data_IF_107686359832
#
_entry.id   IF_107686359832
#
_cell.length_a   1.000
_cell.length_b   1.000
_cell.length_c   1.000
_cell.angle_alpha   90.00
_cell.angle_beta   90.00
_cell.angle_gamma   90.00
#
_symmetry.space_group_name_H-M   'P 1'
#
loop_
_entity.id
_entity.type
_entity.pdbx_description
1 polymer ?
#
# COMPACT_ATOMS: atom_id res chain seq x y z
N UNK A 1 -19.62 14.46 1.46
CA UNK A 1 -19.46 14.47 0.23
C UNK A 1 -17.61 14.71 0.00
N UNK A 2 -16.76 13.93 0.02
CA UNK A 2 -15.27 13.91 -0.15
C UNK A 2 -14.99 14.59 -1.14
N UNK A 3 -13.85 15.48 -1.15
CA UNK A 3 -14.00 16.65 -2.40
C UNK A 3 -12.27 15.54 -2.86
N UNK A 4 -12.53 14.70 -4.01
CA UNK A 4 -11.54 14.02 -5.01
C UNK A 4 -10.82 15.06 -5.97
N UNK A 5 -11.40 16.22 -6.02
CA UNK A 5 -10.69 17.34 -6.95
C UNK A 5 -9.33 17.55 -6.56
N UNK A 6 -8.59 17.48 -5.25
CA UNK A 6 -7.53 17.96 -5.33
C UNK A 6 -6.46 16.34 -5.21
N UNK A 7 -5.14 15.89 -6.10
CA UNK A 7 -4.60 14.82 -6.48
C UNK A 7 -3.35 15.11 -5.76
N UNK A 8 -2.29 14.28 -5.39
CA UNK A 8 -1.22 14.06 -5.16
C UNK A 8 -0.23 14.94 -6.33
N UNK A 9 0.99 14.92 -5.64
CA UNK A 9 1.78 15.29 -6.86
C UNK A 9 2.58 13.69 -7.71
N UNK A 10 2.22 12.42 -6.93
CA UNK A 10 2.72 11.03 -7.28
C UNK A 10 1.44 10.99 -8.31
N UNK A 11 2.01 9.83 -9.29
CA UNK A 11 1.58 9.62 -10.42
C UNK A 11 0.98 7.75 -9.91
N UNK A 12 -0.15 7.14 -10.63
CA UNK A 12 0.03 5.66 -10.87
C UNK A 12 1.40 4.92 -11.24
N UNK A 13 1.93 5.11 -12.04
CA UNK A 13 3.54 4.50 -12.43
C UNK A 13 4.20 4.75 -11.36
N UNK A 14 4.70 6.25 -10.39
CA UNK A 14 5.24 6.14 -9.36
C UNK A 14 4.73 5.42 -8.12
N UNK A 15 3.78 4.98 -8.06
CA UNK A 15 3.47 4.00 -6.88
C UNK A 15 3.98 2.53 -7.18
N UNK A 16 3.71 2.31 -8.42
CA UNK A 16 4.07 1.23 -9.23
C UNK A 16 5.75 0.74 -9.10
N UNK A 17 6.51 1.66 -9.81
CA UNK A 17 7.51 1.63 -9.82
C UNK A 17 8.31 2.04 -8.07
N UNK A 18 7.49 2.57 -7.08
CA UNK A 18 8.31 2.82 -5.56
C UNK A 18 7.84 1.17 -5.20
N UNK A 19 7.24 0.64 -5.05
CA UNK A 19 6.50 -0.88 -4.84
C UNK A 19 7.91 -1.97 -5.18
N UNK A 20 8.25 -1.56 -6.42
CA UNK A 20 8.68 -2.71 -6.86
C UNK A 20 10.52 -2.34 -6.52
N UNK A 21 11.27 -0.95 -6.18
CA UNK A 21 12.19 -0.59 -5.65
C UNK A 21 12.45 -0.97 -4.08
N UNK A 22 11.39 -0.52 -3.54
CA UNK A 22 10.88 -1.42 -2.34
C UNK A 22 11.07 -2.63 -1.96
N UNK A 23 10.88 -3.64 -2.93
CA UNK A 23 10.93 -5.06 -2.84
C UNK A 23 12.07 -5.19 -3.22
N UNK A 24 12.67 -4.84 -4.03
CA UNK A 24 14.41 -4.78 -4.60
C UNK A 24 15.52 -4.13 -3.28
N UNK A 25 15.08 -3.32 -2.56
CA UNK A 25 15.57 -3.04 -1.17
C UNK A 25 15.43 -4.18 0.29
N UNK A 26 14.21 -4.63 -0.25
CA UNK A 26 13.95 -5.40 0.96
C UNK A 26 14.91 -6.62 0.66
N UNK A 27 15.00 -7.08 -0.49
CA UNK A 27 15.23 -8.40 -0.80
C UNK A 27 16.49 -8.34 -0.67
N UNK A 28 17.69 -7.24 -1.19
CA UNK A 28 18.74 -6.97 -0.83
C UNK A 28 19.00 -6.98 0.48
N UNK A 29 18.23 -6.17 1.99
CA UNK A 29 18.31 -6.45 3.06
C UNK A 29 18.16 -7.58 3.64
N UNK A 30 17.33 -8.94 3.21
CA UNK A 30 17.13 -9.86 3.30
C UNK A 30 18.46 -10.86 3.35
N UNK A 31 18.95 -10.71 2.38
CA UNK A 31 20.06 -11.58 2.00
C UNK A 31 21.50 -11.41 2.73
N UNK A 32 21.54 -10.33 3.37
CA UNK A 32 22.20 -9.64 4.31
C UNK A 32 22.06 -9.38 5.36
N UNK A 33 21.12 -10.53 6.41
CA UNK A 33 20.81 -11.01 7.44
C UNK A 33 20.24 -9.88 7.92
N UNK A 34 20.16 -8.91 7.36
CA UNK A 34 19.32 -7.53 8.29
C UNK A 34 17.84 -7.22 8.43
N UNK A 35 17.14 -8.05 9.02
CA UNK A 35 15.92 -8.70 9.39
C UNK A 35 15.17 -7.46 9.15
N UNK A 36 15.11 -7.12 10.43
CA UNK A 36 14.45 -5.58 10.78
C UNK A 36 14.19 -4.82 9.91
N UNK A 37 15.24 -4.52 9.57
CA UNK A 37 15.28 -3.20 8.10
C UNK A 37 14.35 -4.63 6.92
N UNK A 38 14.14 -5.34 6.64
CA UNK A 38 13.61 -5.90 5.38
C UNK A 38 12.21 -5.81 5.90
N UNK A 39 11.77 -6.39 7.13
CA UNK A 39 10.48 -6.31 7.63
C UNK A 39 9.88 -4.97 7.70
N UNK A 40 10.50 -3.89 7.93
CA UNK A 40 10.10 -2.13 8.17
C UNK A 40 9.43 -2.20 6.49
N UNK A 41 10.31 -2.92 5.58
CA UNK A 41 9.58 -2.46 3.67
C UNK A 41 8.60 -2.98 3.49
N UNK A 42 7.96 -4.14 4.23
CA UNK A 42 6.91 -4.62 3.37
C UNK A 42 5.95 -4.35 3.57
N UNK A 43 5.62 -3.73 5.04
CA UNK A 43 3.62 -2.36 4.79
C UNK A 43 4.07 -1.52 3.56
N UNK A 44 5.67 -0.58 3.54
CA UNK A 44 5.43 -0.18 2.43
C UNK A 44 5.00 0.02 1.20
N UNK A 45 5.61 -0.91 0.39
CA UNK A 45 5.35 -2.19 -0.62
C UNK A 45 3.57 -2.52 -0.63
N UNK A 46 3.06 -3.51 0.28
CA UNK A 46 1.90 -2.93 -0.05
C UNK A 46 1.10 -2.05 0.33
N UNK A 47 1.11 -0.81 0.82
CA UNK A 47 0.79 0.34 0.80
C UNK A 47 0.89 1.51 -0.54
N UNK A 48 2.14 1.22 -1.33
CA UNK A 48 2.33 1.41 -2.66
C UNK A 48 1.31 0.58 -3.43
N UNK A 49 1.62 -0.81 -3.42
CA UNK A 49 0.39 -1.24 -4.40
C UNK A 49 -1.14 -1.31 -4.23
N UNK A 50 -1.15 -0.70 -3.04
CA UNK A 50 -2.71 -0.46 -2.51
C UNK A 50 -3.33 0.82 -3.47
N UNK A 51 -2.06 1.93 -3.23
CA UNK A 51 -2.57 3.39 -4.15
C UNK A 51 -2.67 3.33 -5.42
N UNK A 52 -1.48 2.36 -6.11
CA UNK A 52 -1.58 2.12 -7.48
C UNK A 52 -3.09 1.78 -7.69
N UNK A 53 -3.49 0.27 -7.32
CA UNK A 53 -4.33 -0.38 -7.46
C UNK A 53 -6.27 0.49 -7.63
N UNK A 54 -5.80 1.75 -6.34
CA UNK A 54 -7.01 2.87 -6.12
C UNK A 54 -6.83 3.41 -7.65
N UNK A 55 -5.70 3.99 -7.68
CA UNK A 55 -5.57 4.88 -9.38
C UNK A 55 -6.41 3.64 -10.32
N UNK A 56 -5.66 2.91 -10.37
CA UNK A 56 -6.56 1.71 -11.46
C UNK A 56 -7.90 1.50 -11.19
N UNK A 57 -8.25 1.29 -10.17
CA UNK A 57 -10.24 1.07 -9.89
C UNK A 57 -10.74 2.51 -9.62
N UNK A 58 -10.36 3.66 -9.75
CA UNK A 58 -10.84 4.30 -10.09
C UNK A 58 -10.53 5.26 -11.09
N UNK A 59 -9.84 4.94 -12.21
CA UNK A 59 -9.54 4.93 -13.63
C UNK A 59 -8.81 6.69 -13.34
N UNK A 60 -7.75 6.66 -12.13
CA UNK A 60 -7.38 7.82 -12.17
C UNK A 60 -6.04 7.57 -12.56
N UNK A 61 -4.97 9.23 -12.79
CA UNK A 61 -3.63 9.01 -13.18
C UNK A 61 -3.11 9.50 -11.77
N UNK A 62 -3.82 10.37 -10.75
CA UNK A 62 -2.91 10.63 -9.55
C UNK A 62 -3.85 10.39 -8.59
N UNK A 63 -3.27 10.00 -7.12
CA UNK A 63 -3.79 9.76 -5.84
C UNK A 63 -4.66 10.97 -5.36
N UNK A 64 -6.43 10.79 -5.20
CA UNK A 64 -6.23 11.97 -4.40
C UNK A 64 -5.98 12.36 -3.19
N UNK A 65 -5.97 13.39 -2.96
CA UNK A 65 -5.19 13.85 -1.51
C UNK A 65 -5.63 13.00 -0.31
N UNK A 66 -7.20 13.20 -0.30
CA UNK A 66 -7.43 12.54 0.46
C UNK A 66 -6.89 11.13 1.03
N UNK A 67 -6.99 10.60 0.13
CA UNK A 67 -6.06 8.89 -0.25
C UNK A 67 -4.58 9.08 0.40
N UNK A 68 -3.84 10.26 0.48
CA UNK A 68 -2.41 10.08 0.70
C UNK A 68 -2.28 10.21 2.38
N UNK A 69 -2.91 8.64 2.51
CA UNK A 69 -3.14 7.76 4.06
C UNK A 69 -2.14 6.98 4.49
N UNK A 70 -1.29 6.54 5.58
CA UNK A 70 -0.78 5.40 5.38
C UNK A 70 -1.57 4.17 6.40
N UNK A 71 -3.10 4.52 6.19
CA UNK A 71 -3.97 3.85 6.66
C UNK A 71 -4.45 2.16 6.15
N UNK A 72 -3.81 1.19 6.12
CA UNK A 72 -4.04 0.06 5.27
C UNK A 72 -5.55 -0.11 5.14
N UNK A 73 -6.23 -0.18 6.13
CA UNK A 73 -7.80 -0.59 5.95
C UNK A 73 -8.03 0.04 5.18
N UNK A 74 -8.07 1.45 5.75
CA UNK A 74 -9.01 2.45 4.45
C UNK A 74 -8.51 1.99 2.86
N UNK A 75 -7.14 2.13 2.67
CA UNK A 75 -6.51 2.20 1.26
C UNK A 75 -7.63 0.52 0.94
N UNK A 76 -7.39 -0.78 1.59
CA UNK A 76 -7.83 -1.94 1.13
C UNK A 76 -9.43 -1.59 0.30
N UNK A 77 -10.03 -0.63 1.14
CA UNK A 77 -11.45 -0.44 0.64
C UNK A 77 -11.86 0.25 -0.43
N UNK A 78 -11.31 1.65 -0.47
CA UNK A 78 -11.02 2.46 -1.71
C UNK A 78 -10.30 1.61 -2.98
N UNK A 79 -9.05 0.25 -2.56
CA UNK A 79 -8.75 -0.64 -3.49
C UNK A 79 -9.87 -1.49 -4.33
N UNK A 80 -11.45 -1.46 -3.08
CA UNK A 80 -11.94 -2.57 -3.81
C UNK A 80 -11.76 -3.74 -3.37
N UNK A 81 -10.80 -4.41 -2.50
CA UNK A 81 -10.23 -5.22 -1.96
C UNK A 81 -10.78 -5.97 -0.35
N UNK A 82 -11.45 -5.21 0.23
CA UNK A 82 -12.16 -5.80 1.35
C UNK A 82 -12.64 -7.40 1.45
N UNK A 83 -13.43 -7.64 0.58
CA UNK A 83 -14.37 -8.47 0.59
C UNK A 83 -13.70 -9.63 0.41
N UNK A 84 -12.58 -9.55 -0.79
CA UNK A 84 -11.45 -10.40 -1.13
C UNK A 84 -10.58 -10.87 -0.39
N UNK A 85 -10.01 -10.00 0.44
CA UNK A 85 -9.01 -10.33 1.50
C UNK A 85 -9.59 -10.55 2.97
N UNK A 86 -11.47 -10.49 2.72
CA UNK A 86 -11.98 -11.30 4.40
C UNK A 86 -11.84 -12.88 3.74
N UNK A 87 -12.07 -13.15 2.71
CA UNK A 87 -12.15 -14.43 2.12
C UNK A 87 -10.68 -14.98 2.38
N UNK A 88 -9.70 -14.62 2.47
CA UNK A 88 -8.77 -15.29 2.82
C UNK A 88 -7.88 -15.32 4.11
N UNK A 89 -8.34 -16.06 4.60
CA UNK A 89 -7.89 -16.04 6.60
C UNK A 89 -6.54 -15.81 7.28
N UNK A 90 -5.61 -16.42 6.08
CA UNK A 90 -4.81 -16.47 6.43
C UNK A 90 -3.66 -15.39 6.34
N UNK A 91 -4.28 -14.39 5.26
CA UNK A 91 -3.45 -13.20 4.22
C UNK A 91 -4.03 -12.28 5.04
N UNK A 92 -5.51 -12.46 5.67
CA UNK A 92 -6.12 -11.19 6.20
C UNK A 92 -5.84 -11.09 8.21
N UNK A 93 -5.30 -12.14 8.67
CA UNK A 93 -4.48 -11.97 9.87
C UNK A 93 -3.14 -11.55 10.23
N UNK A 94 -1.95 -11.71 8.61
CA UNK A 94 -0.76 -11.18 8.42
C UNK A 94 -0.85 -9.76 7.97
N UNK A 95 -2.02 -9.54 7.26
CA UNK A 95 -2.88 -7.96 7.53
C UNK A 95 -2.98 -7.11 8.04
N UNK A 96 -3.85 -8.03 9.61
CA UNK A 96 -3.85 -7.35 10.35
C UNK A 96 -3.12 -6.74 11.32
N UNK A 97 -1.95 -8.12 11.24
CA UNK A 97 -0.62 -7.63 11.99
C UNK A 97 0.16 -6.41 11.74
N UNK A 98 -0.19 -6.09 10.26
CA UNK A 98 1.20 -5.27 9.93
C UNK A 98 0.71 -3.85 9.90
N UNK A 99 -0.99 -3.90 10.29
CA UNK A 99 -1.51 -2.41 9.93
C UNK A 99 -1.91 -1.73 11.32
N UNK A 100 -1.41 -2.17 12.23
CA UNK A 100 -0.88 -1.44 13.42
C UNK A 100 0.34 -0.12 13.40
N UNK A 101 -0.57 1.15 13.36
CA UNK A 101 -0.09 2.15 13.08
C UNK A 101 0.62 2.42 14.34
N UNK A 102 1.85 3.16 14.71
CA UNK A 102 2.58 3.83 15.40
C UNK A 102 1.42 5.52 15.65
N UNK A 103 0.80 5.49 16.54
CA UNK A 103 0.20 7.00 16.41
C UNK A 103 0.68 8.06 16.55
#
# INVERSE_FOLDING_TARGET
MFDLTRFTSTNKSEFEQLARDRKEDLDALREKGRWTASVYLGPYIVEARLKFKICDVLKLEKLPAILKTHDLNALVIYAGLKDELKSLPEVFASFSSINVSPR
#
